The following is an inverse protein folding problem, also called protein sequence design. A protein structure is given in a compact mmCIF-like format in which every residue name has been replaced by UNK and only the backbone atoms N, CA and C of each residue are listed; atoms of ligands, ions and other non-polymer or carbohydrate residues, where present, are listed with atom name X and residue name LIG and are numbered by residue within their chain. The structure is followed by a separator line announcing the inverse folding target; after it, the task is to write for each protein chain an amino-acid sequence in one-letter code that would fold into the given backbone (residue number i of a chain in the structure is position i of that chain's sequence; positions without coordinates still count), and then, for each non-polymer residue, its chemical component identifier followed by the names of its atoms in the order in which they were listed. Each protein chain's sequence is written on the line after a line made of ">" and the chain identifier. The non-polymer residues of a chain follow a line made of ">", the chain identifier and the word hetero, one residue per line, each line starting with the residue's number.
data_IF_395401998559
#
_entry.id   IF_395401998559
#
_cell.length_a   1.000
_cell.length_b   1.000
_cell.length_c   1.000
_cell.angle_alpha   90.00
_cell.angle_beta   90.00
_cell.angle_gamma   90.00
#
_symmetry.space_group_name_H-M   'P 1'
#
loop_
_entity.id
_entity.type
_entity.pdbx_description
1 polymer ?
#
# COMPACT_ATOMS: atom_id res chain seq x y z
N UNK A 1 15.21 13.45 -18.33
CA UNK A 1 13.53 13.65 -18.22
C UNK A 1 13.18 14.56 -16.80
N UNK A 2 13.76 13.73 -15.92
CA UNK A 2 14.00 14.05 -14.13
C UNK A 2 12.22 13.52 -13.60
N UNK A 3 11.85 12.53 -14.61
CA UNK A 3 10.54 12.02 -13.66
C UNK A 3 11.02 10.68 -13.08
N UNK A 4 10.19 10.40 -11.83
CA UNK A 4 10.38 8.69 -10.98
C UNK A 4 9.53 8.15 -12.06
N UNK A 5 9.80 7.20 -12.34
CA UNK A 5 9.13 6.21 -13.17
C UNK A 5 8.96 4.76 -12.09
N UNK A 6 9.03 5.32 -10.77
CA UNK A 6 8.26 4.27 -9.19
C UNK A 6 7.15 3.32 -9.96
N UNK A 7 6.58 2.16 -10.04
CA UNK A 7 5.26 1.81 -10.58
C UNK A 7 4.59 2.00 -11.82
N UNK A 8 6.06 2.95 -12.52
CA UNK A 8 5.03 2.65 -13.89
C UNK A 8 5.43 1.47 -15.14
N UNK A 9 4.73 1.26 -15.73
CA UNK A 9 4.32 0.16 -17.03
C UNK A 9 5.85 0.02 -17.22
N UNK A 10 6.13 -0.76 -17.93
CA UNK A 10 7.20 -1.04 -18.80
C UNK A 10 7.21 -0.24 -20.11
N UNK A 11 5.36 0.00 -20.90
CA UNK A 11 5.18 0.49 -21.84
C UNK A 11 5.49 2.24 -21.57
N UNK A 12 5.22 2.56 -20.28
CA UNK A 12 5.39 4.07 -19.97
C UNK A 12 7.05 4.34 -20.19
N UNK A 13 7.89 3.67 -19.43
CA UNK A 13 9.52 3.56 -19.13
C UNK A 13 9.79 3.75 -20.82
N UNK A 14 9.60 2.94 -21.50
CA UNK A 14 9.97 2.67 -22.94
C UNK A 14 9.50 4.28 -23.84
N UNK A 15 8.24 4.92 -23.49
CA UNK A 15 7.82 5.61 -24.30
C UNK A 15 8.75 6.94 -23.79
N UNK A 16 8.94 7.02 -22.49
CA UNK A 16 9.65 8.34 -22.14
C UNK A 16 11.17 8.23 -22.17
N UNK A 17 11.93 7.32 -22.42
CA UNK A 17 13.17 6.40 -23.20
C UNK A 17 13.23 7.11 -24.57
N UNK A 18 12.13 7.03 -25.77
CA UNK A 18 12.09 7.40 -26.63
C UNK A 18 11.61 8.46 -26.93
N UNK A 19 10.76 9.26 -26.10
CA UNK A 19 11.05 10.82 -25.86
C UNK A 19 12.09 11.28 -25.97
N UNK A 20 13.25 10.78 -25.34
CA UNK A 20 14.32 11.48 -24.36
C UNK A 20 15.39 11.43 -25.83
N UNK A 21 15.75 12.75 -26.38
CA UNK A 21 16.11 12.79 -27.43
C UNK A 21 18.00 12.90 -27.48
N UNK A 22 18.46 13.33 -26.17
CA UNK A 22 19.75 13.44 -25.83
C UNK A 22 20.28 12.41 -24.96
N UNK A 23 20.13 12.39 -23.58
CA UNK A 23 21.25 11.58 -22.97
C UNK A 23 20.27 11.29 -21.59
N UNK A 24 20.49 9.58 -21.10
CA UNK A 24 20.00 8.79 -20.18
C UNK A 24 20.77 9.19 -18.64
N UNK A 25 20.88 9.11 -17.95
CA UNK A 25 21.32 9.12 -16.53
C UNK A 25 20.77 8.03 -15.80
N UNK A 26 21.70 6.49 -16.20
CA UNK A 26 21.44 5.72 -15.36
C UNK A 26 22.18 5.63 -14.02
N UNK A 27 21.32 5.33 -12.77
CA UNK A 27 21.83 5.10 -11.81
C UNK A 27 21.89 3.92 -11.45
N UNK A 28 23.55 2.83 -10.87
CA UNK A 28 23.20 1.68 -10.94
C UNK A 28 22.72 1.50 -9.43
N UNK A 29 21.90 0.77 -8.99
CA UNK A 29 21.30 0.50 -7.77
C UNK A 29 21.84 -0.86 -7.53
N UNK A 30 23.47 -0.71 -6.80
CA UNK A 30 23.38 -2.28 -6.24
C UNK A 30 23.20 -2.80 -5.34
N UNK A 31 22.79 -4.00 -5.68
CA UNK A 31 21.61 -4.78 -4.20
C UNK A 31 23.34 -5.33 -3.64
N UNK A 32 22.89 -6.00 -2.06
CA UNK A 32 23.79 -7.03 -1.72
C UNK A 32 23.95 -8.44 -2.86
N UNK A 33 24.96 -8.77 -2.08
CA UNK A 33 25.31 -10.32 -3.16
C UNK A 33 24.23 -11.12 -2.98
N UNK A 34 23.62 -11.13 -1.43
CA UNK A 34 22.35 -12.51 -1.74
C UNK A 34 21.20 -11.80 -2.32
N UNK A 35 21.02 -10.63 -2.55
CA UNK A 35 19.91 -10.20 -3.26
C UNK A 35 20.27 -10.59 -5.01
N UNK A 36 21.13 -10.42 -5.47
CA UNK A 36 21.87 -9.99 -6.77
C UNK A 36 21.51 -11.62 -7.15
N UNK A 37 21.46 -12.88 -6.35
CA UNK A 37 21.71 -14.17 -6.90
C UNK A 37 20.18 -14.58 -7.02
N UNK A 38 19.26 -13.71 -6.46
CA UNK A 38 17.71 -13.90 -6.75
C UNK A 38 17.71 -13.41 -7.72
N UNK A 39 17.78 -12.57 -8.67
CA UNK A 39 17.75 -11.59 -9.77
C UNK A 39 18.14 -11.87 -10.91
N UNK A 40 19.17 -12.64 -10.79
CA UNK A 40 19.70 -13.70 -11.90
C UNK A 40 18.33 -14.30 -12.48
N UNK A 41 18.30 -14.13 -13.86
CA UNK A 41 16.97 -15.04 -14.86
C UNK A 41 17.95 -16.33 -15.02
N UNK A 42 17.32 -17.19 -13.99
CA UNK A 42 17.49 -18.57 -13.99
C UNK A 42 17.26 -19.19 -15.18
N UNK A 43 17.91 -19.92 -16.57
CA UNK A 43 17.34 -20.05 -17.67
C UNK A 43 16.89 -21.48 -17.94
N UNK A 44 16.82 -21.82 -16.48
CA UNK A 44 15.93 -23.09 -15.86
C UNK A 44 14.45 -22.77 -15.71
N UNK A 45 13.57 -23.44 -15.96
CA UNK A 45 12.06 -23.29 -16.06
C UNK A 45 11.52 -22.83 -14.47
N UNK A 46 12.59 -23.03 -13.47
CA UNK A 46 11.86 -23.01 -12.00
C UNK A 46 12.49 -21.93 -11.90
N UNK A 47 11.94 -20.34 -12.16
CA UNK A 47 12.42 -19.51 -11.22
C UNK A 47 12.15 -19.47 -9.60
N UNK A 48 12.86 -19.10 -8.95
CA UNK A 48 12.79 -19.29 -7.19
C UNK A 48 10.89 -18.89 -7.28
N UNK A 49 10.34 -20.29 -6.98
CA UNK A 49 8.75 -20.24 -6.37
C UNK A 49 9.02 -19.56 -5.07
N UNK A 50 8.90 -18.30 -4.94
CA UNK A 50 8.39 -17.48 -3.84
C UNK A 50 6.91 -18.18 -2.99
N UNK A 51 7.50 -18.60 -1.74
CA UNK A 51 6.73 -19.35 -1.08
C UNK A 51 5.98 -18.26 -0.06
N UNK A 52 5.05 -17.47 -1.38
CA UNK A 52 4.09 -16.50 -0.42
C UNK A 52 3.01 -17.26 0.84
N UNK A 53 3.18 -18.52 1.08
CA UNK A 53 3.59 -19.21 2.66
C UNK A 53 3.83 -18.70 3.48
N UNK A 54 4.65 -17.84 3.97
CA UNK A 54 5.71 -17.33 4.67
C UNK A 54 4.39 -15.78 5.26
N UNK A 55 3.51 -16.61 6.27
CA UNK A 55 2.52 -15.34 6.94
C UNK A 55 3.33 -14.54 8.30
N UNK A 56 4.45 -14.08 7.45
CA UNK A 56 4.82 -12.20 8.29
C UNK A 56 3.91 -11.51 8.21
N UNK A 57 3.55 -11.18 9.12
CA UNK A 57 2.13 -10.04 9.45
C UNK A 57 3.35 -8.81 8.84
N UNK A 58 2.71 -8.09 7.68
CA UNK A 58 3.25 -6.70 7.54
C UNK A 58 3.24 -6.25 8.78
N UNK A 59 4.60 -5.25 8.65
CA UNK A 59 4.48 -4.57 9.84
C UNK A 59 3.91 -3.31 9.80
N UNK A 60 2.72 -3.42 9.58
CA UNK A 60 1.80 -2.44 9.48
C UNK A 60 0.78 -1.67 10.94
N UNK A 61 0.62 -0.91 11.12
CA UNK A 61 -0.02 -0.38 12.48
C UNK A 61 -0.50 1.07 12.19
N UNK A 62 -2.19 1.18 12.92
CA UNK A 62 -2.83 2.22 12.93
C UNK A 62 -2.94 2.96 14.38
N UNK A 63 -1.69 3.29 14.84
CA UNK A 63 -1.58 3.79 16.04
C UNK A 63 -2.05 4.72 16.95
N UNK A 64 -2.97 5.42 15.73
CA UNK A 64 -3.68 6.65 16.60
C UNK A 64 -4.58 7.34 15.34
N UNK A 65 -6.05 8.11 16.51
CA UNK A 65 -6.68 8.63 15.23
C UNK A 65 -6.23 9.97 15.68
N UNK A 66 -7.19 11.14 15.24
CA UNK A 66 -7.38 12.46 15.35
C UNK A 66 -8.27 13.28 14.44
N UNK A 67 -8.94 14.12 14.85
CA UNK A 67 -9.87 15.17 14.65
C UNK A 67 -9.20 15.90 13.75
N UNK A 68 -9.79 16.20 12.12
CA UNK A 68 -9.62 17.04 11.55
C UNK A 68 -10.61 17.80 11.31
N UNK A 69 -10.19 19.72 11.28
CA UNK A 69 -11.41 20.51 10.13
C UNK A 69 -10.36 20.63 8.77
N UNK A 70 -10.93 20.17 7.88
CA UNK A 70 -10.92 21.33 6.07
C UNK A 70 -12.05 21.41 5.92
N UNK A 71 -11.88 22.51 5.10
CA UNK A 71 -13.18 22.89 4.64
C UNK A 71 -13.90 22.95 4.85
N UNK A 72 -14.36 23.47 6.61
CA UNK A 72 -15.82 23.37 7.47
C UNK A 72 -16.27 22.10 7.46
N UNK A 73 -15.20 20.77 7.11
CA UNK A 73 -15.89 19.91 7.83
C UNK A 73 -14.78 19.11 8.76
N UNK A 74 -15.94 18.78 9.60
CA UNK A 74 -15.08 18.46 11.20
C UNK A 74 -14.80 16.54 10.46
N UNK A 75 -13.83 15.42 10.56
CA UNK A 75 -13.95 14.11 10.70
C UNK A 75 -12.40 13.40 11.42
N UNK A 76 -12.45 12.45 11.66
CA UNK A 76 -11.81 11.67 11.86
C UNK A 76 -10.64 11.38 11.38
N UNK A 77 -9.18 11.12 10.96
CA UNK A 77 -8.09 10.45 10.11
C UNK A 77 -7.50 9.14 11.26
N UNK A 78 -7.27 8.42 10.64
CA UNK A 78 -6.56 7.37 11.25
C UNK A 78 -5.05 7.74 10.40
N UNK A 79 -3.77 7.33 11.29
CA UNK A 79 -2.30 7.50 10.79
C UNK A 79 -2.27 5.72 10.48
N UNK A 80 -1.48 6.03 9.27
CA UNK A 80 -1.19 4.57 9.05
C UNK A 80 0.37 4.35 9.05
N UNK A 81 1.38 3.56 9.54
CA UNK A 81 2.42 3.17 9.83
C UNK A 81 2.81 2.33 9.36
N UNK A 82 4.26 1.90 8.80
CA UNK A 82 4.94 0.58 8.16
C UNK A 82 6.06 0.54 8.96
N UNK A 83 6.76 -0.41 9.36
CA UNK A 83 8.31 -0.66 10.24
C UNK A 83 8.36 0.93 10.89
N UNK A 84 7.38 1.59 12.37
CA UNK A 84 7.56 2.94 12.77
C UNK A 84 7.26 3.83 11.66
N UNK A 85 7.66 3.93 10.48
CA UNK A 85 7.44 4.94 9.77
C UNK A 85 5.99 5.36 9.21
N UNK A 86 5.28 6.83 9.22
CA UNK A 86 4.34 7.33 8.86
C UNK A 86 4.36 7.09 7.71
N UNK A 87 3.37 6.65 6.71
CA UNK A 87 3.11 6.53 5.62
C UNK A 87 1.93 7.29 4.71
N UNK A 88 0.84 7.63 5.34
CA UNK A 88 -0.27 8.24 4.82
C UNK A 88 -1.46 8.58 6.09
N UNK A 89 -2.65 9.92 6.28
CA UNK A 89 -3.76 9.53 6.63
C UNK A 89 -4.63 9.69 5.87
N UNK A 90 -5.28 8.71 6.87
CA UNK A 90 -6.94 8.64 5.84
C UNK A 90 -8.25 8.36 6.85
N UNK A 91 -9.36 9.17 6.23
CA UNK A 91 -10.52 8.67 6.87
C UNK A 91 -11.09 7.58 6.49
N UNK A 92 -12.26 6.84 7.58
CA UNK A 92 -12.74 5.73 7.31
C UNK A 92 -13.19 5.61 5.86
N UNK A 93 -14.13 6.68 5.19
CA UNK A 93 -14.55 6.49 3.74
C UNK A 93 -13.61 6.25 2.40
N UNK A 94 -12.10 6.64 2.85
CA UNK A 94 -11.17 6.26 2.11
C UNK A 94 -11.00 4.59 1.80
N UNK A 95 -10.75 3.62 3.44
CA UNK A 95 -11.08 2.75 3.18
C UNK A 95 -11.76 1.77 3.01
N UNK A 96 -13.29 2.48 2.93
CA UNK A 96 -14.28 1.78 2.75
C UNK A 96 -14.11 1.85 0.78
N UNK A 97 -13.82 2.84 0.00
CA UNK A 97 -13.70 3.21 -0.97
C UNK A 97 -12.81 1.89 -1.70
N UNK A 98 -11.32 1.34 -1.12
CA UNK A 98 -10.36 1.05 -0.86
C UNK A 98 -10.98 -0.89 -0.89
N UNK A 99 -11.81 -1.02 0.02
CA UNK A 99 -12.42 -2.34 0.05
C UNK A 99 -13.43 -2.56 -1.24
N UNK A 100 -13.81 -2.17 -1.52
CA UNK A 100 -14.81 -1.38 -2.75
C UNK A 100 -13.83 -2.10 -4.08
N UNK A 101 -12.85 -1.50 -4.46
CA UNK A 101 -11.89 -1.36 -5.44
C UNK A 101 -11.07 -2.66 -5.39
N UNK A 102 -10.70 -3.07 -4.06
CA UNK A 102 -10.16 -4.73 -4.10
C UNK A 102 -10.69 -5.46 -4.44
N UNK A 103 -12.45 -5.67 -3.81
CA UNK A 103 -13.29 -6.65 -4.16
C UNK A 103 -13.73 -6.72 -5.63
N UNK A 104 -13.39 -5.57 -6.58
CA UNK A 104 -14.06 -5.37 -7.86
C UNK A 104 -12.96 -6.20 -8.56
N UNK A 105 -11.20 -5.41 -8.32
CA UNK A 105 -10.27 -6.15 -8.61
C UNK A 105 -9.81 -7.57 -8.47
N UNK A 106 -10.41 -8.45 -7.54
CA UNK A 106 -10.32 -9.54 -6.93
C UNK A 106 -11.68 -10.40 -6.08
N UNK A 107 -12.50 -10.67 -7.25
CA UNK A 107 -13.54 -10.92 -7.02
C UNK A 107 -13.57 -12.32 -6.37
N UNK A 108 -12.25 -12.78 -6.78
CA UNK A 108 -12.44 -14.63 -5.98
C UNK A 108 -11.42 -14.94 -4.70
N UNK A 109 -11.26 -13.53 -4.39
CA UNK A 109 -10.04 -13.09 -2.60
C UNK A 109 -11.24 -13.05 -1.75
N UNK A 110 -11.24 -14.29 -0.68
CA UNK A 110 -12.16 -13.51 1.03
C UNK A 110 -11.41 -12.73 1.29
N UNK A 111 -12.11 -11.59 0.78
CA UNK A 111 -11.31 -10.18 1.74
C UNK A 111 -12.50 -10.65 2.94
N UNK A 112 -11.31 -10.13 4.86
CA UNK A 112 -11.73 -9.75 5.92
C UNK A 112 -12.92 -8.81 5.56
N UNK A 113 -13.72 -9.03 6.42
CA UNK A 113 -14.83 -7.88 7.21
C UNK A 113 -14.19 -6.65 7.45
N UNK A 114 -14.28 -5.20 6.54
CA UNK A 114 -14.07 -3.95 6.91
C UNK A 114 -14.71 -3.83 7.89
N UNK A 115 -14.50 -3.50 8.90
CA UNK A 115 -15.20 -1.96 10.17
C UNK A 115 -16.47 -1.73 9.70
N UNK A 116 -17.39 -1.98 10.16
CA UNK A 116 -18.74 -1.31 9.81
C UNK A 116 -19.34 0.75 9.76
N UNK A 117 -19.88 0.70 8.66
CA UNK A 117 -20.44 2.35 9.02
C UNK A 117 -21.40 2.25 10.23
N UNK A 118 -21.05 3.42 10.65
CA UNK A 118 -22.57 3.72 12.03
C UNK A 118 -23.24 4.84 11.59
N UNK A 119 -24.69 4.94 11.54
CA UNK A 119 -25.70 5.90 11.89
C UNK A 119 -25.67 7.20 12.35
N UNK A 120 -24.54 6.82 13.45
CA UNK A 120 -24.32 8.35 14.42
C UNK A 120 -23.43 8.52 13.94
N UNK A 121 -23.22 9.54 15.22
CA UNK A 121 -21.66 10.29 15.44
C UNK A 121 -21.06 9.01 16.44
N UNK A 122 -19.84 8.47 16.20
CA UNK A 122 -18.72 7.66 16.84
C UNK A 122 -18.16 8.42 18.17
N UNK A 123 -18.84 7.36 19.56
CA UNK A 123 -17.85 7.93 20.51
C UNK A 123 -16.10 7.54 20.32
N UNK A 124 -15.41 8.13 21.42
CA UNK A 124 -14.64 7.92 21.26
C UNK A 124 -13.89 6.58 21.17
N UNK A 125 -14.68 5.62 22.33
CA UNK A 125 -14.35 3.96 21.85
C UNK A 125 -14.73 3.08 20.59
N UNK A 126 -15.58 3.89 20.28
CA UNK A 126 -16.51 3.40 19.05
C UNK A 126 -15.26 3.95 17.81
N UNK A 127 -14.30 4.78 18.21
CA UNK A 127 -13.33 5.44 17.32
C UNK A 127 -12.06 4.38 17.44
N UNK A 128 -11.78 4.03 18.58
CA UNK A 128 -10.71 3.32 18.53
C UNK A 128 -10.68 2.00 18.41
N UNK A 129 -12.40 1.52 18.72
CA UNK A 129 -12.65 0.02 18.21
C UNK A 129 -12.74 -0.18 16.84
N UNK A 130 -12.95 1.03 15.85
CA UNK A 130 -12.72 1.07 14.53
C UNK A 130 -11.16 1.19 14.04
N UNK A 131 -10.60 1.69 14.82
CA UNK A 131 -8.97 2.00 14.29
C UNK A 131 -8.49 0.55 14.28
N UNK A 132 -8.73 -0.16 15.65
CA UNK A 132 -7.83 -1.60 15.63
C UNK A 132 -8.50 -2.16 14.65
N UNK A 133 -9.64 -2.22 14.02
CA UNK A 133 -10.26 -3.09 12.96
C UNK A 133 -9.54 -2.64 11.90
N UNK A 134 -9.39 -1.58 11.44
CA UNK A 134 -8.73 -1.08 10.18
C UNK A 134 -7.45 -1.82 10.25
N UNK A 135 -6.49 -1.48 11.63
CA UNK A 135 -5.17 -2.15 11.73
C UNK A 135 -5.19 -3.81 11.49
N UNK A 136 -6.15 -4.65 11.76
CA UNK A 136 -6.40 -5.72 11.84
C UNK A 136 -6.85 -6.15 10.08
N UNK A 137 -7.55 -5.29 9.38
CA UNK A 137 -8.01 -5.28 8.27
C UNK A 137 -7.21 -5.09 7.09
N UNK A 138 -5.71 -4.29 7.27
CA UNK A 138 -4.45 -3.74 6.62
C UNK A 138 -3.62 -5.15 6.58
N UNK A 139 -3.21 -5.80 8.40
CA UNK A 139 -2.72 -7.35 8.57
C UNK A 139 -2.73 -7.93 7.36
N UNK A 140 -4.28 -8.26 6.79
CA UNK A 140 -4.75 -9.54 6.14
C UNK A 140 -4.85 -9.24 4.54
#
# INVERSE_FOLDING_TARGET
>A
NAVNVEGATHKQVVDLIRAGDQELLLTVLSVPLNESEILDPSDDSSGPSYDYSEKQALPISLPSYKHVELNGERFVVYHIYMAGRQLCLKRYREFAMLHQNLKREFPDFPFPRLPGKWPFSLSEQQLDSRRRGLEEYLEK
#
